data_IF_936119045560
#
_entry.id   IF_936119045560
#
_cell.length_a   1.000
_cell.length_b   1.000
_cell.length_c   1.000
_cell.angle_alpha   90.00
_cell.angle_beta   90.00
_cell.angle_gamma   90.00
#
_symmetry.space_group_name_H-M   'P 1'
#
loop_
_entity.id
_entity.type
_entity.pdbx_description
1 polymer ?
#
# COMPACT_ATOMS: atom_id res chain seq x y z
N UNK A 1 72.26 8.24 44.53
CA UNK A 1 71.56 7.82 42.95
C UNK A 1 71.28 6.06 43.48
N UNK A 2 69.87 5.43 42.49
CA UNK A 2 68.29 6.29 42.15
C UNK A 2 67.52 5.86 43.38
N UNK A 3 66.13 6.52 43.25
CA UNK A 3 65.02 6.24 43.69
C UNK A 3 64.23 5.40 43.26
N UNK A 4 63.63 4.27 44.29
CA UNK A 4 62.86 4.24 44.89
C UNK A 4 61.13 3.80 44.26
N UNK A 5 60.39 2.63 44.39
CA UNK A 5 59.14 1.85 44.27
C UNK A 5 58.12 2.62 43.75
N UNK A 6 57.09 1.79 42.93
CA UNK A 6 55.94 2.17 42.88
C UNK A 6 55.71 1.62 41.21
N UNK A 7 55.02 0.62 41.32
CA UNK A 7 53.56 0.23 42.21
C UNK A 7 52.82 -1.38 41.41
N UNK A 8 53.13 -2.42 42.36
CA UNK A 8 51.79 -3.90 41.84
C UNK A 8 50.51 -2.74 41.82
N UNK A 9 49.43 -3.17 40.99
CA UNK A 9 48.06 -3.34 41.56
C UNK A 9 46.83 -3.59 40.43
N UNK A 10 46.01 -4.35 39.94
CA UNK A 10 44.96 -4.00 39.08
C UNK A 10 45.17 -5.23 38.08
N UNK A 11 44.86 -5.87 36.89
CA UNK A 11 43.59 -6.67 37.73
C UNK A 11 42.44 -5.85 38.09
N UNK A 12 42.05 -5.44 36.75
CA UNK A 12 40.35 -5.81 36.87
C UNK A 12 39.63 -5.55 35.50
N UNK A 13 39.46 -6.47 34.62
CA UNK A 13 37.99 -6.59 34.28
C UNK A 13 38.03 -5.20 33.24
N UNK A 14 37.89 -5.93 31.41
CA UNK A 14 37.30 -5.28 30.51
C UNK A 14 37.36 -6.85 29.52
N UNK A 15 36.07 -7.86 30.34
CA UNK A 15 35.10 -8.35 29.51
C UNK A 15 34.20 -7.47 29.43
N UNK A 16 34.01 -6.40 28.76
CA UNK A 16 32.79 -5.50 28.15
C UNK A 16 31.73 -6.62 27.80
N UNK A 17 30.61 -6.97 28.22
CA UNK A 17 29.86 -7.62 27.93
C UNK A 17 29.41 -7.27 26.50
N UNK A 18 29.30 -7.82 25.56
CA UNK A 18 28.45 -7.32 24.18
C UNK A 18 26.75 -7.79 24.91
N UNK A 19 26.70 -7.18 25.39
CA UNK A 19 25.06 -6.96 25.84
C UNK A 19 24.31 -6.57 24.18
N UNK A 20 24.20 -7.86 23.18
CA UNK A 20 23.68 -7.04 22.17
C UNK A 20 21.97 -7.04 22.86
N UNK A 21 21.90 -6.19 23.40
CA UNK A 21 20.34 -5.86 23.40
C UNK A 21 19.92 -6.12 22.00
N UNK A 22 18.63 -7.07 21.92
CA UNK A 22 17.93 -6.81 20.82
C UNK A 22 17.44 -5.50 21.25
N UNK A 23 17.59 -4.40 20.34
CA UNK A 23 16.50 -3.60 19.93
C UNK A 23 14.86 -4.21 19.78
N UNK A 24 13.79 -4.02 21.16
CA UNK A 24 12.95 -4.08 20.44
C UNK A 24 13.22 -2.78 19.08
N UNK A 25 12.66 -2.87 18.01
CA UNK A 25 12.63 -2.22 16.87
C UNK A 25 10.88 -1.75 17.47
N UNK A 26 10.81 -0.72 17.87
CA UNK A 26 9.08 -0.19 18.01
C UNK A 26 8.93 -0.10 16.13
N UNK A 27 8.11 -0.85 16.00
CA UNK A 27 7.37 -0.34 14.52
C UNK A 27 6.93 0.41 14.22
N UNK A 28 7.40 1.55 13.76
CA UNK A 28 6.52 2.86 13.37
C UNK A 28 5.56 2.41 12.80
N UNK A 29 4.43 3.60 13.12
CA UNK A 29 3.10 3.19 12.65
C UNK A 29 3.00 3.09 11.17
N UNK A 30 2.27 1.99 10.55
CA UNK A 30 2.33 2.08 9.06
C UNK A 30 2.04 3.70 8.47
N UNK A 31 2.67 3.72 7.41
CA UNK A 31 2.39 4.82 6.80
C UNK A 31 0.89 4.31 5.70
N UNK A 32 -0.04 5.02 5.87
CA UNK A 32 -1.23 4.34 5.09
C UNK A 32 -1.51 4.62 4.15
N UNK A 33 -1.11 5.85 3.64
CA UNK A 33 -0.41 6.26 1.93
C UNK A 33 -0.08 4.92 1.32
N UNK A 34 1.28 5.02 1.61
CA UNK A 34 2.19 3.97 0.90
C UNK A 34 1.19 2.73 1.14
N UNK A 35 0.88 1.77 2.13
CA UNK A 35 0.18 0.69 2.30
C UNK A 35 -0.93 0.38 1.12
N UNK A 36 -1.90 1.63 1.13
CA UNK A 36 -2.68 1.46 0.50
C UNK A 36 -2.61 1.60 -1.58
N UNK A 37 -1.63 2.30 -1.52
CA UNK A 37 -0.87 2.46 -2.68
C UNK A 37 -0.58 1.04 -3.20
N UNK A 38 0.15 0.28 -2.56
CA UNK A 38 0.95 -0.86 -2.72
C UNK A 38 -0.15 -1.66 -3.00
N UNK A 39 -1.51 -1.65 -1.82
CA UNK A 39 -2.26 -2.77 -2.07
C UNK A 39 -3.20 -2.38 -3.33
N UNK A 40 -3.35 -1.20 -3.21
CA UNK A 40 -4.08 -0.62 -4.97
C UNK A 40 -3.33 -1.27 -6.37
N UNK A 41 -2.08 -0.75 -6.22
CA UNK A 41 -1.37 -0.80 -7.56
C UNK A 41 -1.33 -2.40 -7.81
N UNK A 42 -1.44 -2.96 -6.86
CA UNK A 42 -1.31 -4.69 -7.57
C UNK A 42 -2.32 -5.15 -8.25
N UNK A 43 -3.43 -4.26 -8.59
CA UNK A 43 -4.82 -4.50 -8.98
C UNK A 43 -4.26 -4.45 -10.56
N UNK A 44 -2.98 -3.41 -11.03
CA UNK A 44 -3.35 -3.11 -11.75
C UNK A 44 -2.39 -4.08 -13.37
N UNK A 45 -1.54 -4.88 -12.75
CA UNK A 45 -1.03 -5.89 -13.46
C UNK A 45 -2.41 -7.17 -13.62
N UNK A 46 -2.95 -7.31 -13.10
CA UNK A 46 -4.07 -7.99 -12.85
C UNK A 46 -5.31 -8.17 -13.73
N UNK A 47 -5.18 -8.92 -15.00
CA UNK A 47 -5.99 -8.69 -16.20
C UNK A 47 -5.97 -6.78 -16.90
N UNK A 48 -4.26 -7.24 -17.39
CA UNK A 48 -3.98 -5.66 -18.12
C UNK A 48 -4.65 -5.47 -19.04
N UNK A 49 -5.38 -6.37 -19.72
CA UNK A 49 -6.53 -6.19 -20.83
C UNK A 49 -7.64 -4.51 -20.28
N UNK A 50 -7.95 -5.13 -19.36
CA UNK A 50 -8.85 -3.83 -18.43
C UNK A 50 -8.12 -2.54 -18.48
N UNK A 51 -6.74 -1.97 -18.63
CA UNK A 51 -5.80 -1.00 -18.74
C UNK A 51 -6.06 -0.61 -19.86
N UNK A 52 -6.10 -1.18 -20.97
CA UNK A 52 -5.89 -0.91 -22.23
C UNK A 52 -7.05 0.49 -22.60
N UNK A 53 -6.02 1.74 -23.09
CA UNK A 53 -6.21 2.89 -23.30
C UNK A 53 -7.10 3.68 -22.57
N UNK A 54 -7.25 3.47 -20.94
CA UNK A 54 -7.43 3.93 -20.53
C UNK A 54 -7.03 5.95 -20.14
N UNK A 55 -8.15 6.60 -20.13
CA UNK A 55 -7.72 7.63 -20.14
C UNK A 55 -7.58 8.07 -18.66
N UNK A 56 -8.66 7.56 -18.12
CA UNK A 56 -8.39 8.20 -16.26
C UNK A 56 -7.98 6.69 -15.35
N UNK A 57 -7.32 6.63 -13.88
CA UNK A 57 -7.60 6.40 -12.90
C UNK A 57 -8.38 7.05 -12.19
N UNK A 58 -9.69 6.50 -11.88
CA UNK A 58 -10.18 6.94 -10.64
C UNK A 58 -10.45 5.59 -9.39
N UNK A 59 -10.28 6.26 -8.18
CA UNK A 59 -10.08 5.51 -6.97
C UNK A 59 -11.27 5.91 -5.82
N UNK A 60 -12.03 4.68 -5.26
CA UNK A 60 -12.69 4.76 -4.52
C UNK A 60 -12.43 4.22 -3.46
N UNK A 61 -11.99 5.49 -2.64
CA UNK A 61 -11.73 5.23 -0.92
C UNK A 61 -12.86 5.16 0.09
N UNK A 62 -14.33 5.26 -0.80
CA UNK A 62 -15.44 5.84 0.21
C UNK A 62 -15.10 4.90 1.22
N UNK A 63 -15.02 3.64 1.29
CA UNK A 63 -15.07 2.66 2.69
C UNK A 63 -13.80 2.97 3.60
N UNK A 64 -12.61 3.92 3.22
CA UNK A 64 -11.53 3.71 3.56
C UNK A 64 -11.95 4.56 4.77
N UNK A 65 -12.05 5.05 5.98
CA UNK A 65 -12.56 6.08 7.17
C UNK A 65 -11.33 6.12 7.51
N UNK A 66 -10.17 5.18 7.69
CA UNK A 66 -8.98 5.68 8.52
C UNK A 66 -8.01 6.71 7.41
N UNK A 67 -8.20 6.71 6.65
CA UNK A 67 -7.60 7.54 5.79
C UNK A 67 -7.93 9.33 5.76
N UNK A 68 -6.44 9.62 5.65
CA UNK A 68 -6.98 11.33 5.77
C UNK A 68 -6.30 11.82 4.77
N UNK A 69 -6.76 13.01 5.00
CA UNK A 69 -6.20 13.97 3.43
C UNK A 69 -5.20 14.08 2.72
N UNK A 70 -3.70 13.54 3.54
CA UNK A 70 -2.66 12.81 3.39
C UNK A 70 -2.42 11.79 2.89
N UNK A 71 -3.17 10.89 3.78
CA UNK A 71 -3.06 9.24 2.98
C UNK A 71 -3.70 9.41 1.38
N UNK A 72 -4.53 10.18 1.54
CA UNK A 72 -5.46 9.76 0.06
C UNK A 72 -4.82 10.82 -1.15
N UNK A 73 -3.67 12.06 -0.29
CA UNK A 73 -3.41 12.75 -1.61
C UNK A 73 -2.00 11.48 -1.95
N UNK A 74 -1.36 11.34 -1.02
CA UNK A 74 0.25 10.04 -1.53
C UNK A 74 -0.75 8.85 -1.99
N UNK A 75 -1.44 8.22 -2.22
CA UNK A 75 -2.82 7.72 -3.22
C UNK A 75 -2.51 8.02 -4.48
N UNK A 76 -3.17 9.43 -4.60
CA UNK A 76 -3.33 9.71 -5.87
C UNK A 76 -1.72 9.97 -6.59
N UNK A 77 -1.42 10.72 -5.71
CA UNK A 77 -0.24 11.00 -6.29
C UNK A 77 0.60 9.62 -7.22
N UNK A 78 0.99 8.60 -5.88
CA UNK A 78 1.29 7.34 -6.54
C UNK A 78 0.71 6.70 -7.85
N UNK A 79 -0.32 6.67 -7.94
CA UNK A 79 -1.06 6.20 -9.33
C UNK A 79 -0.55 7.58 -10.54
N UNK A 80 -0.07 8.94 -10.56
CA UNK A 80 0.65 9.90 -11.57
C UNK A 80 1.30 8.79 -12.46
N UNK A 81 2.19 7.69 -11.74
CA UNK A 81 3.13 7.17 -12.39
C UNK A 81 2.48 6.48 -13.59
N UNK A 82 1.02 6.61 -14.23
CA UNK A 82 0.22 5.59 -15.05
C UNK A 82 0.43 6.69 -16.41
N UNK A 83 0.64 7.79 -15.78
CA UNK A 83 0.72 9.16 -17.05
C UNK A 83 -0.94 9.33 -17.45
N UNK A 84 -1.95 9.06 -16.72
CA UNK A 84 -3.26 9.42 -17.24
C UNK A 84 -3.80 10.43 -15.92
N UNK A 85 -4.95 10.70 -16.16
CA UNK A 85 -5.58 11.89 -15.05
C UNK A 85 -6.06 10.36 -13.91
N UNK A 86 -5.99 10.82 -12.56
CA UNK A 86 -6.11 10.48 -11.37
C UNK A 86 -6.84 11.39 -10.85
N UNK A 87 -7.78 10.61 -9.69
CA UNK A 87 -8.83 11.16 -9.25
C UNK A 87 -9.75 10.14 -8.04
N UNK A 88 -10.15 10.67 -6.75
CA UNK A 88 -10.93 9.99 -6.09
C UNK A 88 -12.53 10.15 -6.78
N UNK A 89 -13.08 9.21 -7.06
CA UNK A 89 -14.52 9.34 -7.65
C UNK A 89 -14.79 7.76 -6.95
N UNK A 90 -16.40 7.65 -6.33
CA UNK A 90 -17.08 6.96 -6.76
C UNK A 90 -17.37 6.51 -8.32
N UNK A 91 -18.34 5.40 -8.71
CA UNK A 91 -19.46 5.14 -9.45
C UNK A 91 -19.99 5.83 -9.95
N UNK A 92 -21.25 6.36 -8.89
CA UNK A 92 -21.82 7.46 -8.65
C UNK A 92 -21.83 8.59 -9.33
N UNK A 93 -20.36 8.76 -8.57
CA UNK A 93 -19.24 10.26 -9.08
C UNK A 93 -19.27 10.24 -10.59
N UNK A 94 -18.56 8.92 -11.13
CA UNK A 94 -18.38 9.01 -12.38
C UNK A 94 -19.66 8.84 -13.47
N UNK A 95 -20.71 8.43 -12.80
CA UNK A 95 -21.43 8.45 -13.61
C UNK A 95 -22.23 9.91 -13.65
N UNK A 96 -22.13 10.80 -12.76
CA UNK A 96 -22.85 12.13 -12.49
C UNK A 96 -21.95 13.02 -13.28
N UNK A 97 -20.81 13.10 -13.25
CA UNK A 97 -19.58 13.76 -14.24
C UNK A 97 -19.97 13.41 -15.97
N UNK A 98 -20.49 12.60 -16.04
CA UNK A 98 -20.88 12.15 -17.80
C UNK A 98 -19.54 11.26 -17.93
N UNK A 99 -18.57 10.70 -17.18
CA UNK A 99 -17.95 9.36 -17.21
C UNK A 99 -18.00 8.10 -17.53
N UNK A 100 -18.67 7.93 -16.76
CA UNK A 100 -19.74 6.60 -17.73
C UNK A 100 -20.73 6.53 -18.58
N UNK A 101 -20.36 5.84 -19.32
CA UNK A 101 -21.25 5.29 -20.31
C UNK A 101 -22.39 4.40 -20.22
N UNK A 102 -23.68 4.59 -20.21
CA UNK A 102 -24.74 3.77 -19.95
C UNK A 102 -25.34 2.58 -20.80
N UNK A 103 -24.88 3.05 -22.17
CA UNK A 103 -25.22 2.43 -23.14
C UNK A 103 -23.91 0.87 -23.38
N UNK A 104 -23.20 1.23 -23.33
CA UNK A 104 -22.08 0.54 -22.76
C UNK A 104 -21.91 -0.56 -21.84
N UNK A 105 -22.28 0.21 -20.86
CA UNK A 105 -22.07 0.23 -19.42
C UNK A 105 -20.38 0.40 -19.33
N UNK A 106 -19.87 1.30 -19.64
CA UNK A 106 -18.33 1.42 -19.91
C UNK A 106 -17.76 2.44 -19.25
N UNK A 107 -16.50 2.52 -18.89
CA UNK A 107 -15.46 3.91 -18.75
C UNK A 107 -14.64 3.99 -19.63
N UNK A 108 -14.32 5.28 -19.67
CA UNK A 108 -12.83 5.55 -20.42
C UNK A 108 -11.78 5.24 -19.68
N UNK A 109 -11.80 5.32 -18.81
CA UNK A 109 -10.64 5.34 -17.67
C UNK A 109 -11.33 3.67 -16.69
N UNK A 110 -10.51 3.82 -15.43
CA UNK A 110 -10.56 2.55 -15.14
C UNK A 110 -11.02 2.84 -13.36
N UNK A 111 -12.07 2.39 -12.89
CA UNK A 111 -12.46 2.64 -11.46
C UNK A 111 -11.85 1.35 -10.76
N UNK A 112 -10.57 1.69 -9.99
CA UNK A 112 -10.24 1.19 -9.01
C UNK A 112 -11.41 0.99 -6.97
N UNK A 113 -11.53 -0.02 -6.66
CA UNK A 113 -12.47 0.34 -5.49
C UNK A 113 -11.91 -0.42 -4.30
N UNK A 114 -11.64 -0.49 -2.93
CA UNK A 114 -11.77 -0.69 -1.96
C UNK A 114 -13.43 -0.98 -1.47
N UNK A 115 -13.44 -2.06 -1.39
CA UNK A 115 -14.83 -2.58 -0.61
C UNK A 115 -14.55 -3.16 1.08
N UNK A 116 -13.72 -3.68 1.93
CA UNK A 116 -12.92 -4.07 2.90
C UNK A 116 -11.51 -4.07 2.82
N UNK A 117 -11.33 -3.59 3.70
CA UNK A 117 -9.82 -3.89 4.26
C UNK A 117 -9.91 -4.22 5.42
N UNK A 118 -8.29 -4.95 6.22
CA UNK A 118 -8.08 -5.62 7.66
C UNK A 118 -6.68 -5.36 7.67
N UNK A 119 -6.41 -4.39 8.56
CA UNK A 119 -5.10 -4.19 9.11
C UNK A 119 -4.75 -4.34 9.85
N UNK A 120 -3.21 -5.19 10.57
CA UNK A 120 -3.01 -5.33 11.38
C UNK A 120 -1.94 -4.94 11.40
N UNK A 121 -0.62 -5.31 12.77
CA UNK A 121 1.03 -4.93 13.14
C UNK A 121 1.58 -5.34 11.95
N UNK A 122 1.15 -6.22 10.82
CA UNK A 122 2.25 -6.91 10.00
C UNK A 122 1.58 -7.59 8.78
N UNK A 123 0.18 -7.24 8.73
CA UNK A 123 -0.53 -7.18 7.22
C UNK A 123 -1.54 -6.34 7.12
N UNK A 124 -1.62 -6.00 5.75
CA UNK A 124 -2.74 -5.19 5.28
C UNK A 124 -3.21 -6.33 4.06
N UNK A 125 -4.60 -6.69 4.21
CA UNK A 125 -5.51 -7.59 3.16
C UNK A 125 -6.92 -6.65 2.91
N UNK A 126 -6.60 -6.61 1.59
CA UNK A 126 -7.30 -5.46 0.78
C UNK A 126 -8.63 -6.42 -0.15
N UNK A 127 -9.84 -6.33 -0.43
CA UNK A 127 -10.62 -6.78 -1.00
C UNK A 127 -11.40 -5.40 -1.24
N UNK A 128 -11.64 -5.93 -2.91
CA UNK A 128 -12.25 -4.90 -3.61
C UNK A 128 -12.37 -5.20 -5.33
N UNK A 129 -12.44 -3.88 -5.80
CA UNK A 129 -12.60 -4.34 -7.56
C UNK A 129 -11.82 -3.89 -8.57
N UNK A 130 -11.61 -3.97 -9.43
CA UNK A 130 -11.07 -3.16 -10.51
C UNK A 130 -12.37 -3.51 -11.83
N UNK A 131 -13.07 -1.88 -12.07
CA UNK A 131 -14.20 -1.75 -13.18
C UNK A 131 -13.77 -0.88 -14.15
N UNK A 132 -13.74 -1.86 -15.72
CA UNK A 132 -13.75 -1.00 -16.47
C UNK A 132 -15.20 -0.82 -17.50
N UNK A 133 -15.63 -1.83 -17.85
CA UNK A 133 -17.00 -2.25 -18.29
C UNK A 133 -18.25 -3.22 -17.83
N UNK A 134 -19.32 -3.36 -17.66
CA UNK A 134 -19.84 -4.22 -17.76
C UNK A 134 -19.58 -5.82 -17.71
N UNK A 135 -19.06 -6.65 -18.59
CA UNK A 135 -18.49 -7.12 -19.25
C UNK A 135 -16.40 -7.32 -18.30
N UNK A 136 -15.92 -6.22 -17.73
CA UNK A 136 -14.63 -6.09 -17.82
C UNK A 136 -14.88 -5.61 -16.30
N UNK A 137 -15.34 -6.70 -15.85
CA UNK A 137 -15.20 -6.30 -13.90
C UNK A 137 -14.43 -7.41 -13.47
N UNK A 138 -13.70 -7.24 -12.20
CA UNK A 138 -12.39 -8.09 -11.47
C UNK A 138 -12.71 -7.91 -10.45
N UNK A 139 -12.97 -9.10 -9.49
CA UNK A 139 -12.95 -8.63 -7.79
C UNK A 139 -11.20 -9.27 -7.45
N UNK A 140 -11.05 -8.14 -6.81
CA UNK A 140 -9.46 -8.22 -5.82
C UNK A 140 -9.23 -8.84 -5.02
N UNK A 141 -8.77 -9.49 -4.04
CA UNK A 141 -7.77 -10.24 -3.20
C UNK A 141 -6.46 -9.51 -3.02
N UNK A 142 -5.97 -8.38 -1.91
CA UNK A 142 -4.60 -8.40 -2.11
C UNK A 142 -4.29 -8.66 -0.60
N UNK A 143 -2.59 -9.11 -0.17
CA UNK A 143 -2.57 -9.38 0.64
C UNK A 143 -0.83 -8.50 0.71
N UNK A 144 -0.41 -7.54 1.71
CA UNK A 144 0.34 -6.77 1.52
C UNK A 144 1.42 -7.01 2.97
N UNK A 145 2.36 -7.76 3.07
CA UNK A 145 2.97 -7.77 4.56
C UNK A 145 4.13 -7.12 5.17
N UNK A 146 4.43 -7.28 6.05
CA UNK A 146 5.56 -6.44 6.47
C UNK A 146 6.85 -7.52 6.50
N UNK A 147 7.65 -7.40 5.71
CA UNK A 147 8.98 -8.41 5.79
C UNK A 147 10.21 -7.72 5.71
N UNK A 148 10.76 -7.91 7.23
CA UNK A 148 12.28 -7.21 6.98
C UNK A 148 12.30 -5.88 7.04
N UNK A 149 11.27 -5.47 7.42
CA UNK A 149 10.56 -3.79 7.75
C UNK A 149 10.45 -2.97 6.66
N UNK A 150 10.03 -3.83 5.39
CA UNK A 150 9.69 -2.94 4.49
C UNK A 150 8.00 -3.82 4.09
N UNK A 151 6.85 -2.98 3.82
CA UNK A 151 5.73 -3.46 3.70
C UNK A 151 6.10 -3.87 2.34
N UNK A 152 5.53 -5.41 1.61
CA UNK A 152 5.61 -5.78 0.21
C UNK A 152 4.23 -6.49 0.20
N UNK A 153 3.93 -6.66 -1.16
CA UNK A 153 2.84 -6.86 -2.05
C UNK A 153 3.26 -8.44 -1.70
N UNK A 154 2.64 -9.44 -1.10
CA UNK A 154 2.91 -11.39 -1.07
C UNK A 154 1.71 -11.61 -2.42
N UNK A 155 0.67 -10.91 -2.19
CA UNK A 155 -0.26 -11.54 -2.72
C UNK A 155 -0.90 -10.77 -3.49
N UNK A 156 -1.48 -11.20 -4.86
CA UNK A 156 -2.75 -10.17 -5.48
C UNK A 156 -3.77 -11.35 -6.28
N UNK A 157 -4.57 -11.69 -5.86
CA UNK A 157 -5.31 -12.64 -6.50
C UNK A 157 -7.09 -12.09 -7.51
N UNK A 158 -7.23 -12.68 -7.80
CA UNK A 158 -8.24 -12.05 -8.96
C UNK A 158 -9.49 -13.31 -8.20
N UNK A 159 -10.59 -13.01 -7.33
CA UNK A 159 -11.67 -13.58 -6.78
C UNK A 159 -12.49 -14.05 -7.77
N UNK A 160 -13.22 -13.35 -8.60
CA UNK A 160 -14.17 -13.41 -9.55
C UNK A 160 -13.79 -12.72 -10.90
N UNK A 161 -14.44 -12.61 -12.08
CA UNK A 161 -14.40 -12.09 -13.04
C UNK A 161 -16.50 -12.00 -13.39
N UNK A 162 -16.66 -10.72 -14.00
CA UNK A 162 -17.89 -10.54 -14.46
C UNK A 162 -17.96 -9.93 -16.16
#
# INVERSE_FOLDING_TARGET
>A
MLFRKIMWVSLCAIMLLLSACGEKSEVAAPDLGELYSLALDAYMPVDEGLNGGMKYIAIDMSNLKDLDGADKGQILDHFKTYKVDVMEATYEQLEAKGLFNKNTLSLDGILLKVDKAELTERQLIVEGSKYRSGDGAIGMKVVVELKDGEWQVKKADMTWIS
#
